data_IF_356261037381
#
_entry.id   IF_356261037381
#
_cell.length_a   1.000
_cell.length_b   1.000
_cell.length_c   1.000
_cell.angle_alpha   90.00
_cell.angle_beta   90.00
_cell.angle_gamma   90.00
#
_symmetry.space_group_name_H-M   'P 1'
#
loop_
_entity.id
_entity.type
_entity.pdbx_description
1 polymer ?
#
# COMPACT_ATOMS: atom_id res chain seq x y z
N UNK A 1 -27.97 32.06 -11.27
CA UNK A 1 -27.50 30.60 -11.64
C UNK A 1 -26.15 30.46 -12.41
N UNK A 2 -25.69 30.84 -13.55
CA UNK A 2 -24.22 30.78 -13.79
C UNK A 2 -22.70 30.92 -12.64
N UNK A 3 -22.86 31.93 -11.86
CA UNK A 3 -21.92 31.94 -10.99
C UNK A 3 -21.95 30.80 -9.30
N UNK A 4 -22.81 30.06 -9.23
CA UNK A 4 -23.02 28.92 -8.40
C UNK A 4 -22.50 27.84 -8.80
N UNK A 5 -23.25 27.26 -10.29
CA UNK A 5 -22.88 26.32 -11.17
C UNK A 5 -21.29 26.28 -11.12
N UNK A 6 -20.94 27.73 -11.82
CA UNK A 6 -19.21 28.16 -11.78
C UNK A 6 -18.47 27.87 -10.31
N UNK A 7 -19.06 27.99 -9.55
CA UNK A 7 -18.16 27.19 -8.15
C UNK A 7 -18.02 26.11 -7.51
N UNK A 8 -19.24 25.20 -7.82
CA UNK A 8 -19.62 24.06 -8.25
C UNK A 8 -18.47 23.15 -8.50
N UNK A 9 -18.67 23.52 -9.97
CA UNK A 9 -17.44 22.80 -10.96
C UNK A 9 -15.85 23.20 -10.64
N UNK A 10 -15.54 24.58 -9.72
CA UNK A 10 -14.40 23.99 -9.24
C UNK A 10 -14.12 23.57 -8.23
N UNK A 11 -15.03 23.80 -7.13
CA UNK A 11 -15.19 22.75 -6.27
C UNK A 11 -14.83 21.53 -6.60
N UNK A 12 -15.44 20.68 -7.20
CA UNK A 12 -15.63 19.47 -7.86
C UNK A 12 -13.91 19.34 -8.57
N UNK A 13 -13.67 19.69 -9.79
CA UNK A 13 -12.63 19.82 -10.19
C UNK A 13 -11.24 19.84 -8.72
N UNK A 14 -11.35 20.78 -7.47
CA UNK A 14 -10.83 20.53 -6.61
C UNK A 14 -10.53 19.14 -6.44
N UNK A 15 -11.97 18.63 -5.61
CA UNK A 15 -12.07 17.52 -4.98
C UNK A 15 -11.16 16.30 -6.12
N UNK A 16 -11.72 16.20 -6.98
CA UNK A 16 -11.10 15.42 -8.21
C UNK A 16 -9.31 15.41 -8.16
N UNK A 17 -8.91 16.25 -7.89
CA UNK A 17 -7.20 17.15 -7.97
C UNK A 17 -6.93 16.10 -6.74
N UNK A 18 -7.34 16.32 -5.52
CA UNK A 18 -7.06 15.67 -4.16
C UNK A 18 -7.40 14.11 -4.04
N UNK A 19 -8.24 13.80 -4.16
CA UNK A 19 -8.63 12.43 -4.35
C UNK A 19 -7.24 11.76 -5.45
N UNK A 20 -6.98 12.25 -6.51
CA UNK A 20 -5.83 11.99 -7.66
C UNK A 20 -4.86 11.64 -6.56
N UNK A 21 -4.36 13.10 -5.76
CA UNK A 21 -2.91 12.65 -5.23
C UNK A 21 -2.96 11.79 -3.98
N UNK A 22 -4.19 11.72 -3.72
CA UNK A 22 -4.10 10.86 -2.27
C UNK A 22 -4.29 9.12 -2.59
N UNK A 23 -4.72 9.08 -3.99
CA UNK A 23 -4.54 7.23 -4.71
C UNK A 23 -3.89 7.38 -4.85
N UNK A 24 -2.77 8.33 -5.84
CA UNK A 24 -1.02 7.87 -6.18
C UNK A 24 -0.49 8.13 -5.21
N UNK A 25 -0.45 8.94 -4.25
CA UNK A 25 0.44 8.65 -3.06
C UNK A 25 0.19 7.43 -2.21
N UNK A 26 -1.04 6.59 -1.92
CA UNK A 26 -1.43 5.37 -1.39
C UNK A 26 -0.54 4.44 -2.41
N UNK A 27 -1.21 4.03 -3.34
CA UNK A 27 -0.15 3.36 -4.79
C UNK A 27 1.34 3.37 -4.57
N UNK A 28 2.16 4.55 -4.20
CA UNK A 28 3.13 4.44 -4.45
C UNK A 28 3.63 4.13 -2.95
N UNK A 29 2.91 4.21 -1.91
CA UNK A 29 3.54 3.74 -0.65
C UNK A 29 3.73 2.01 -0.34
N UNK A 30 2.30 1.74 -0.96
CA UNK A 30 2.03 0.57 -0.83
C UNK A 30 2.95 -0.57 -1.65
N UNK A 31 3.22 0.14 -3.36
CA UNK A 31 3.98 -0.44 -3.75
C UNK A 31 5.98 -0.09 -3.35
N UNK A 32 6.02 0.63 -2.47
CA UNK A 32 7.13 0.68 -1.70
C UNK A 32 7.32 -0.52 -0.43
N UNK A 33 6.23 -0.83 0.19
CA UNK A 33 6.37 -1.71 0.75
C UNK A 33 6.85 -3.24 -0.41
N UNK A 34 6.23 -3.56 -1.06
CA UNK A 34 6.39 -4.41 -1.63
C UNK A 34 8.23 -4.56 -2.29
N UNK A 35 8.66 -3.27 -2.35
CA UNK A 35 9.92 -3.32 -3.01
C UNK A 35 10.98 -3.24 -1.43
N UNK A 36 10.47 -2.94 -0.24
CA UNK A 36 11.48 -2.96 0.82
C UNK A 36 11.45 -3.95 0.93
N UNK A 37 10.20 -4.93 0.96
CA UNK A 37 10.76 -6.60 1.46
C UNK A 37 11.79 -7.22 0.48
N UNK A 38 11.99 -6.56 -0.55
CA UNK A 38 12.84 -8.00 -1.14
C UNK A 38 11.94 -8.33 -2.20
N UNK A 39 10.98 -8.13 -2.30
CA UNK A 39 10.08 -8.81 -3.41
C UNK A 39 10.08 -8.68 -5.20
N UNK A 40 11.01 -7.32 -5.07
CA UNK A 40 11.43 -7.12 -6.62
C UNK A 40 12.21 -7.78 -7.37
N UNK A 41 13.49 -7.55 -6.23
CA UNK A 41 14.71 -8.03 -6.48
C UNK A 41 14.65 -9.83 -6.25
N UNK A 42 13.79 -10.43 -5.24
CA UNK A 42 13.64 -11.99 -5.28
C UNK A 42 13.00 -12.66 -6.29
N UNK A 43 12.22 -11.82 -7.24
CA UNK A 43 11.21 -12.57 -8.46
C UNK A 43 11.57 -11.37 -9.60
N UNK A 44 13.01 -10.43 -9.79
CA UNK A 44 13.53 -10.13 -11.18
C UNK A 44 12.20 -9.54 -11.96
N UNK A 45 11.60 -8.66 -11.05
CA UNK A 45 9.89 -7.38 -11.30
C UNK A 45 9.24 -8.43 -11.94
N UNK A 46 9.08 -10.13 -11.78
CA UNK A 46 7.70 -10.57 -12.37
C UNK A 46 6.28 -10.66 -12.22
N UNK A 47 6.13 -9.60 -12.32
CA UNK A 47 4.65 -9.09 -11.61
C UNK A 47 3.53 -10.79 -11.62
N UNK A 48 4.00 -11.51 -12.11
CA UNK A 48 2.84 -12.53 -12.21
C UNK A 48 3.30 -13.16 -10.72
N UNK A 49 4.54 -13.75 -10.51
CA UNK A 49 4.97 -13.96 -9.39
C UNK A 49 5.15 -13.24 -8.06
N UNK A 50 5.09 -11.96 -8.35
CA UNK A 50 4.69 -11.19 -6.86
C UNK A 50 3.48 -11.45 -6.54
N UNK A 51 2.49 -11.23 -7.31
CA UNK A 51 1.22 -11.46 -7.26
C UNK A 51 0.62 -12.68 -7.03
N UNK A 52 1.09 -13.72 -6.87
CA UNK A 52 1.08 -15.28 -7.06
C UNK A 52 1.31 -15.46 -5.19
N UNK A 53 2.59 -14.59 -4.97
CA UNK A 53 3.20 -14.64 -3.76
C UNK A 53 2.21 -13.80 -2.21
N UNK A 54 1.72 -12.74 -2.87
CA UNK A 54 0.80 -11.91 -2.14
C UNK A 54 -0.89 -12.53 -1.82
N UNK A 55 -0.83 -13.39 -3.28
CA UNK A 55 -2.00 -14.53 -3.09
C UNK A 55 -2.25 -15.60 -2.12
N UNK A 56 -0.78 -16.00 -2.14
CA UNK A 56 -0.66 -16.90 -1.27
C UNK A 56 -0.46 -16.68 0.41
N UNK A 57 0.13 -14.95 0.85
CA UNK A 57 -0.70 -14.30 2.20
C UNK A 57 -1.85 -14.37 2.04
N UNK A 58 -2.58 -13.61 1.61
CA UNK A 58 -3.75 -13.84 1.32
C UNK A 58 -4.97 -15.00 2.02
N UNK A 59 -4.26 -16.19 1.19
CA UNK A 59 -4.75 -17.44 1.70
C UNK A 59 -4.38 -18.18 3.21
N UNK A 60 -3.61 -17.82 3.39
CA UNK A 60 -2.96 -18.49 4.63
C UNK A 60 -3.90 -17.39 6.21
N UNK A 61 -3.72 -16.42 5.69
CA UNK A 61 -4.72 -15.05 6.52
C UNK A 61 -6.24 -15.59 6.19
N UNK A 62 -6.29 -16.54 5.72
CA UNK A 62 -7.94 -16.67 5.92
C UNK A 62 -8.18 -17.90 6.39
N UNK A 63 -7.14 -19.26 6.24
CA UNK A 63 -7.57 -20.24 6.29
C UNK A 63 -6.91 -20.90 8.16
N UNK A 64 -5.74 -20.07 8.10
CA UNK A 64 -5.35 -20.34 10.25
C UNK A 64 -5.94 -19.51 10.50
N UNK A 65 -6.14 -19.86 12.14
CA UNK A 65 -6.99 -18.77 13.06
C UNK A 65 -6.03 -17.50 12.77
N UNK A 66 -7.01 -17.02 11.75
CA UNK A 66 -6.77 -15.69 11.06
C UNK A 66 -5.90 -14.61 11.93
N UNK A 67 -6.70 -14.55 13.33
CA UNK A 67 -6.13 -13.12 14.46
C UNK A 67 -4.56 -13.65 14.35
N UNK A 68 -4.05 -14.53 14.93
CA UNK A 68 -3.16 -15.12 15.44
C UNK A 68 -1.89 -14.77 14.40
N UNK A 69 -2.12 -14.87 13.48
CA UNK A 69 -1.37 -14.51 11.70
C UNK A 69 -1.28 -13.25 11.61
N UNK A 70 -2.02 -12.58 11.33
CA UNK A 70 -2.08 -11.12 11.23
C UNK A 70 -1.42 -10.29 12.15
N UNK A 71 -1.37 -10.65 13.16
CA UNK A 71 -0.95 -10.06 14.71
C UNK A 71 0.72 -10.37 14.57
N UNK A 72 0.96 -11.38 14.22
CA UNK A 72 2.42 -11.91 13.75
C UNK A 72 2.88 -10.95 12.82
N UNK A 73 2.59 -11.46 11.74
CA UNK A 73 3.08 -10.15 10.50
C UNK A 73 3.03 -8.70 10.92
N UNK A 74 1.86 -8.42 11.14
CA UNK A 74 2.24 -6.73 12.13
C UNK A 74 3.31 -6.59 13.24
N UNK A 75 3.46 -7.16 14.18
CA UNK A 75 5.05 -7.31 15.21
C UNK A 75 6.11 -7.34 14.16
N UNK A 76 6.01 -8.36 13.40
CA UNK A 76 7.33 -8.70 12.09
C UNK A 76 7.47 -7.74 12.07
N UNK A 77 6.71 -6.68 10.45
CA UNK A 77 6.64 -5.72 10.06
C UNK A 77 7.20 -4.38 10.95
N UNK A 78 6.79 -4.06 11.98
CA UNK A 78 6.72 -3.07 13.58
C UNK A 78 8.41 -3.18 13.20
N UNK A 79 9.16 -4.11 13.70
CA UNK A 79 10.62 -4.34 14.42
C UNK A 79 11.47 -4.07 13.00
N UNK A 80 10.76 -4.83 11.57
CA UNK A 80 11.58 -4.33 10.18
C UNK A 80 11.87 -2.82 9.94
N UNK A 81 11.30 -2.19 10.32
CA UNK A 81 10.60 -1.04 10.01
C UNK A 81 11.95 -0.26 11.12
N UNK A 82 11.46 -0.70 12.48
CA UNK A 82 12.47 0.02 13.71
C UNK A 82 13.42 -0.07 13.36
N UNK A 83 14.10 -0.84 13.05
CA UNK A 83 15.33 -1.54 12.81
C UNK A 83 16.16 -0.74 11.04
N UNK A 84 15.61 -0.45 10.16
CA UNK A 84 15.41 0.14 8.77
C UNK A 84 15.87 1.71 9.67
N UNK A 85 15.06 2.55 10.63
CA UNK A 85 15.40 3.52 10.88
C UNK A 85 16.30 4.13 11.85
N UNK A 86 16.93 3.05 12.90
CA UNK A 86 18.09 2.90 13.05
C UNK A 86 19.64 2.66 12.39
N UNK A 87 19.17 2.35 11.37
CA UNK A 87 20.48 1.60 10.29
C UNK A 87 20.94 3.17 9.74
N UNK A 88 19.57 3.95 9.69
CA UNK A 88 19.29 5.15 8.16
C UNK A 88 19.78 6.55 9.39
N UNK A 89 19.78 6.47 10.83
CA UNK A 89 20.16 7.17 11.78
C UNK A 89 21.48 7.58 12.13
#
# INVERSE_FOLDING_TARGET
>A
MLRAEAAERRTDSRVWVVQRRERTRHLIELGGLVQKAGLVELTDDDRATMYGALLELVGRARDDNADDTLMLWKRRGKRAFDAEAETTA
#
